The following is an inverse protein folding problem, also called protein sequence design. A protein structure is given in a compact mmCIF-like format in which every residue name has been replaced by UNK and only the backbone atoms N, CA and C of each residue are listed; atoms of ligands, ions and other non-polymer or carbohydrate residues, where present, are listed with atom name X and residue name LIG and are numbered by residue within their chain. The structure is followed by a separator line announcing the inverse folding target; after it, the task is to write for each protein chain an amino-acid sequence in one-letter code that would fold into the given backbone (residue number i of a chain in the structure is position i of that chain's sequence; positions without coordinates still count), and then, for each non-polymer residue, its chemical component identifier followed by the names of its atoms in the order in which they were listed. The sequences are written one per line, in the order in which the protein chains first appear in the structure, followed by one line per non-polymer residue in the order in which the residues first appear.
data_IF_877390701004
#
_entry.id   IF_877390701004
#
_cell.length_a   1.000
_cell.length_b   1.000
_cell.length_c   1.000
_cell.angle_alpha   90.00
_cell.angle_beta   90.00
_cell.angle_gamma   90.00
#
_symmetry.space_group_name_H-M   'P 1'
#
loop_
_entity.id
_entity.type
_entity.pdbx_description
1 polymer ?
#
# COMPACT_ATOMS: atom_id res chain seq x y z
N UNK A 1 24.98 18.17 1.46
CA UNK A 1 24.18 18.14 0.02
C UNK A 1 22.58 18.06 0.46
N UNK A 2 21.76 19.77 0.01
CA UNK A 2 20.48 19.87 0.26
C UNK A 2 19.73 19.19 -0.61
N UNK A 3 19.28 18.48 -0.09
CA UNK A 3 18.09 17.41 -0.97
C UNK A 3 16.49 18.07 -0.95
N UNK A 4 16.42 18.38 -2.07
CA UNK A 4 14.81 19.10 -2.38
C UNK A 4 14.20 18.53 -3.85
N UNK A 5 13.07 18.04 -3.65
CA UNK A 5 12.54 17.52 -4.47
C UNK A 5 11.65 18.12 -5.02
N UNK A 6 11.42 19.10 -4.57
CA UNK A 6 10.16 20.09 -5.03
C UNK A 6 10.78 21.66 -5.49
N UNK A 7 11.96 21.62 -5.88
CA UNK A 7 12.69 22.71 -6.40
C UNK A 7 12.42 22.79 -7.84
N UNK A 8 11.92 23.75 -8.94
CA UNK A 8 11.94 23.74 -9.93
C UNK A 8 13.28 22.70 -11.07
N UNK A 9 14.34 23.28 -10.21
CA UNK A 9 16.03 23.17 -11.03
C UNK A 9 16.39 21.69 -10.17
N UNK A 10 15.66 21.01 -10.03
CA UNK A 10 16.24 19.56 -8.89
C UNK A 10 15.69 18.28 -10.24
N UNK A 11 16.67 17.94 -10.43
CA UNK A 11 16.87 15.95 -11.34
C UNK A 11 15.50 15.66 -10.70
N UNK A 12 15.25 15.13 -9.75
CA UNK A 12 13.96 14.62 -9.97
C UNK A 12 12.11 15.34 -9.37
N UNK A 13 12.44 16.61 -9.72
CA UNK A 13 11.27 17.33 -9.57
C UNK A 13 10.15 16.82 -10.66
N UNK A 14 9.89 16.61 -11.88
CA UNK A 14 9.31 15.69 -12.43
C UNK A 14 8.72 14.76 -12.10
N UNK A 15 9.32 13.87 -10.91
CA UNK A 15 9.01 12.81 -10.00
C UNK A 15 8.37 13.03 -8.58
N UNK A 16 8.49 14.68 -8.23
CA UNK A 16 8.34 15.31 -7.13
C UNK A 16 6.58 14.11 -6.72
N UNK A 17 6.03 14.23 -7.26
CA UNK A 17 4.31 13.49 -7.36
C UNK A 17 4.47 11.80 -6.80
N UNK A 18 5.47 11.47 -7.89
CA UNK A 18 5.40 9.87 -7.50
C UNK A 18 6.33 9.62 -5.91
N UNK A 19 7.02 10.31 -5.87
CA UNK A 19 7.80 10.41 -4.83
C UNK A 19 6.68 10.39 -3.64
N UNK A 20 6.12 11.70 -3.34
CA UNK A 20 4.80 12.25 -2.59
C UNK A 20 4.01 10.87 -2.61
N UNK A 21 3.09 10.38 -3.56
CA UNK A 21 1.93 9.10 -3.41
C UNK A 21 2.77 7.77 -2.65
N UNK A 22 4.17 7.48 -3.31
CA UNK A 22 4.88 6.21 -2.64
C UNK A 22 4.85 6.50 -1.22
N UNK A 23 5.33 7.74 -0.65
CA UNK A 23 5.93 7.99 0.82
C UNK A 23 4.47 8.14 1.38
N UNK A 24 3.22 8.40 0.75
CA UNK A 24 1.62 8.38 1.51
C UNK A 24 1.46 6.81 1.29
N UNK A 25 1.60 6.13 0.49
CA UNK A 25 1.58 4.37 0.33
C UNK A 25 1.73 3.88 1.32
N UNK A 26 3.20 4.58 1.64
CA UNK A 26 4.02 3.75 2.87
C UNK A 26 4.08 4.06 4.05
N UNK A 27 3.39 4.92 4.22
CA UNK A 27 2.74 5.62 5.69
C UNK A 27 1.76 5.20 6.24
N UNK A 28 0.41 4.93 5.14
CA UNK A 28 -0.81 4.27 5.45
C UNK A 28 -0.52 2.58 5.70
N UNK A 29 0.68 1.98 4.75
CA UNK A 29 0.50 0.50 4.66
C UNK A 29 1.53 0.30 6.34
N UNK A 30 2.12 1.35 7.13
CA UNK A 30 2.76 1.28 8.22
C UNK A 30 1.76 1.29 9.39
N UNK A 31 1.08 2.67 9.31
CA UNK A 31 -0.21 2.81 10.56
C UNK A 31 -1.00 1.52 10.37
N UNK A 32 -1.53 1.06 9.56
CA UNK A 32 -2.53 0.19 9.52
C UNK A 32 -1.57 -1.32 9.62
N UNK A 33 -0.34 -1.72 9.68
CA UNK A 33 0.33 -2.58 10.27
C UNK A 33 0.59 -2.19 11.39
N UNK A 34 0.34 -1.52 12.19
CA UNK A 34 0.91 -0.95 13.59
C UNK A 34 -0.23 -0.98 14.65
N UNK A 35 -1.89 -0.69 13.90
CA UNK A 35 -2.85 -0.32 14.19
C UNK A 35 -4.00 -1.45 14.10
N UNK A 36 -2.71 -2.76 13.42
CA UNK A 36 -3.95 -4.20 13.13
C UNK A 36 -5.01 -3.99 12.39
N UNK A 37 -5.38 -2.83 11.78
CA UNK A 37 -6.42 -3.01 10.72
C UNK A 37 -5.94 -2.91 9.77
N UNK A 38 -6.66 -4.34 8.96
CA UNK A 38 -6.50 -4.42 7.60
C UNK A 38 -7.18 -3.98 6.18
N UNK A 39 -6.13 -2.99 5.34
CA UNK A 39 -6.34 -2.30 4.45
C UNK A 39 -6.82 -2.98 3.41
N UNK A 40 -6.83 -4.27 2.86
CA UNK A 40 -8.21 -5.09 2.16
C UNK A 40 -8.79 -5.73 2.65
N UNK A 41 -9.99 -5.20 3.50
CA UNK A 41 -10.73 -6.10 3.86
C UNK A 41 -11.98 -5.39 3.10
N UNK A 42 -12.63 -6.64 2.19
CA UNK A 42 -13.95 -5.98 1.67
C UNK A 42 -15.34 -7.27 2.79
N UNK A 43 -15.55 -6.70 3.15
CA UNK A 43 -17.45 -7.37 3.25
C UNK A 43 -17.86 -8.55 2.56
N UNK A 44 -16.96 -8.79 1.38
CA UNK A 44 -17.80 -9.75 0.18
C UNK A 44 -15.91 -10.41 -0.28
N UNK A 45 -15.30 -10.96 0.79
CA UNK A 45 -14.22 -11.14 0.00
C UNK A 45 -14.42 -13.26 0.03
N UNK A 46 -14.46 -13.23 -1.29
CA UNK A 46 -14.86 -14.45 -1.89
C UNK A 46 -13.03 -15.61 -1.01
N UNK A 47 -13.81 -16.47 0.32
CA UNK A 47 -12.65 -16.84 1.16
C UNK A 47 -11.90 -18.40 0.19
N UNK A 48 -11.29 -18.08 -0.37
CA UNK A 48 -10.69 -19.44 -1.23
C UNK A 48 -10.75 -20.83 -0.33
N UNK A 49 -11.28 -21.30 -0.16
CA UNK A 49 -11.41 -22.83 0.25
C UNK A 49 -10.78 -23.83 -0.60
N UNK A 50 -9.54 -24.16 -0.11
CA UNK A 50 -8.89 -25.66 -0.41
C UNK A 50 -9.47 -26.73 -0.57
N UNK A 51 -11.15 -26.60 -0.31
CA UNK A 51 -12.09 -28.05 -0.29
C UNK A 51 -12.57 -28.10 -1.89
N UNK A 52 -11.59 -28.92 -2.35
CA UNK A 52 -11.82 -29.76 -3.59
C UNK A 52 -12.98 -30.40 -3.44
N UNK A 53 -14.06 -31.38 -4.24
CA UNK A 53 -15.22 -32.25 -3.73
C UNK A 53 -14.83 -33.28 -2.58
N UNK A 54 -14.10 -32.84 -1.80
CA UNK A 54 -14.30 -33.43 -0.12
C UNK A 54 -15.48 -33.85 0.64
N UNK A 55 -16.12 -34.49 0.69
CA UNK A 55 -17.40 -34.98 1.39
C UNK A 55 -16.93 -34.61 2.92
N UNK A 56 -16.95 -34.02 3.69
CA UNK A 56 -16.61 -34.69 5.20
C UNK A 56 -18.15 -34.74 5.77
N UNK A 57 -18.43 -35.98 6.33
CA UNK A 57 -19.20 -36.62 7.10
C UNK A 57 -19.69 -36.15 8.39
#
# INVERSE_FOLDING_TARGET
MKLNFFKNNATLFPLRWFIICTALSAAVMIYCNVTGKRMFTFSNQEQWSSSGPGSHK
#
